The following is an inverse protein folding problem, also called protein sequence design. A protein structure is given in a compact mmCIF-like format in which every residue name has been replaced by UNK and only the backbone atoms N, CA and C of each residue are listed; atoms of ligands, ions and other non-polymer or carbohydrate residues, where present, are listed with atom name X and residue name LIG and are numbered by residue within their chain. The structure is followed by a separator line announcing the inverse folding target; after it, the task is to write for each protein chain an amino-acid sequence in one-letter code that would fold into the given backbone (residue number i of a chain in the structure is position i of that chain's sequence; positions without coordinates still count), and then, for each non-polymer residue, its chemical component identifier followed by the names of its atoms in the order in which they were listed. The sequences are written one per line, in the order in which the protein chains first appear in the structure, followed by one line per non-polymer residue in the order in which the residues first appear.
data_IF_997336037589
#
_entry.id   IF_997336037589
#
_cell.length_a   1.000
_cell.length_b   1.000
_cell.length_c   1.000
_cell.angle_alpha   90.00
_cell.angle_beta   90.00
_cell.angle_gamma   90.00
#
_symmetry.space_group_name_H-M   'P 1'
#
loop_
_entity.id
_entity.type
_entity.pdbx_description
1 polymer ?
#
# COMPACT_ATOMS: atom_id res chain seq x y z
N UNK A 1 -22.50 19.44 51.62
CA UNK A 1 -21.65 18.00 50.82
C UNK A 1 -20.74 18.75 50.02
N UNK A 2 -19.57 18.52 50.93
CA UNK A 2 -18.46 18.91 49.43
C UNK A 2 -17.85 18.00 48.51
N UNK A 3 -17.64 17.89 47.44
CA UNK A 3 -17.66 16.72 46.48
C UNK A 3 -15.47 17.00 46.63
N UNK A 4 -15.09 15.97 46.92
CA UNK A 4 -13.62 16.47 46.73
C UNK A 4 -13.52 16.05 45.56
N UNK A 5 -11.88 16.26 44.92
CA UNK A 5 -11.82 15.91 44.04
C UNK A 5 -11.31 14.11 43.65
N UNK A 6 -11.89 13.23 42.43
CA UNK A 6 -11.79 12.05 42.37
C UNK A 6 -10.30 11.74 42.56
N UNK A 7 -9.83 11.10 43.51
CA UNK A 7 -8.80 10.43 43.48
C UNK A 7 -8.10 9.57 42.29
N UNK A 8 -6.53 9.81 41.78
CA UNK A 8 -6.28 9.65 40.59
C UNK A 8 -6.55 7.78 40.41
N UNK A 9 -7.09 7.06 40.35
CA UNK A 9 -7.45 6.14 39.79
C UNK A 9 -7.21 5.39 38.78
N UNK A 10 -6.07 5.04 38.37
CA UNK A 10 -5.44 4.31 37.47
C UNK A 10 -5.19 4.58 36.25
N UNK A 11 -3.72 4.58 36.72
CA UNK A 11 -3.25 4.99 34.88
C UNK A 11 -3.42 3.19 33.87
N UNK A 12 -5.08 2.87 33.72
CA UNK A 12 -5.09 1.84 32.98
C UNK A 12 -5.38 2.50 31.32
N UNK A 13 -3.79 2.80 30.97
CA UNK A 13 -3.47 3.50 29.77
C UNK A 13 -3.87 1.66 29.06
N UNK A 14 -4.99 2.34 27.88
CA UNK A 14 -5.01 1.03 26.84
C UNK A 14 -3.66 0.69 26.49
N UNK A 15 -3.31 -1.19 27.21
CA UNK A 15 -2.28 -1.97 26.88
C UNK A 15 -2.74 -2.21 25.05
N UNK A 16 -2.21 -1.23 24.11
CA UNK A 16 -2.54 -1.35 22.48
C UNK A 16 -1.75 -3.49 22.64
N UNK A 17 -2.16 -3.90 22.27
CA UNK A 17 -1.98 -5.54 22.02
C UNK A 17 -0.57 -5.71 21.75
N UNK A 18 -0.01 -5.33 22.21
CA UNK A 18 1.86 -5.51 22.00
C UNK A 18 1.73 -6.38 20.40
N UNK A 19 2.45 -5.74 19.76
CA UNK A 19 2.70 -6.06 18.38
C UNK A 19 3.34 -7.58 18.65
N UNK A 20 2.97 -8.78 17.63
CA UNK A 20 3.19 -9.82 18.50
C UNK A 20 4.48 -10.01 17.22
N UNK A 21 5.79 -10.01 17.60
CA UNK A 21 7.26 -10.42 16.81
C UNK A 21 7.05 -11.60 16.10
N UNK A 22 6.78 -12.70 16.79
CA UNK A 22 6.43 -14.08 15.90
C UNK A 22 5.36 -14.32 14.83
N UNK A 23 4.63 -13.09 14.78
CA UNK A 23 3.71 -12.75 13.48
C UNK A 23 4.60 -12.02 12.53
N UNK A 24 5.14 -11.06 12.80
CA UNK A 24 5.45 -9.96 12.31
C UNK A 24 7.19 -10.79 11.58
N UNK A 25 7.44 -11.75 12.30
CA UNK A 25 8.69 -12.33 11.78
C UNK A 25 7.88 -13.60 10.94
N UNK A 26 6.93 -14.09 10.62
CA UNK A 26 6.29 -14.98 9.51
C UNK A 26 6.20 -14.53 8.61
N UNK A 27 5.34 -12.97 8.75
CA UNK A 27 5.00 -12.02 7.61
C UNK A 27 5.82 -11.62 6.76
N UNK A 28 7.35 -11.23 7.58
CA UNK A 28 8.58 -11.16 6.49
C UNK A 28 9.13 -12.21 5.96
N UNK A 29 8.87 -12.96 6.36
CA UNK A 29 9.48 -14.60 5.54
C UNK A 29 8.35 -14.92 4.33
N UNK A 30 7.17 -14.87 4.47
CA UNK A 30 5.64 -15.01 3.23
C UNK A 30 6.31 -13.54 2.65
N UNK A 31 6.94 -12.35 2.82
CA UNK A 31 6.66 -11.64 1.75
C UNK A 31 8.20 -12.01 1.33
N UNK A 32 9.42 -12.03 1.54
CA UNK A 32 10.73 -12.53 1.17
C UNK A 32 10.55 -13.44 0.09
N UNK A 33 9.77 -14.78 0.66
CA UNK A 33 9.64 -15.93 -0.07
C UNK A 33 8.44 -15.63 -1.75
N UNK A 34 7.54 -14.57 -1.44
CA UNK A 34 7.04 -13.81 -2.52
C UNK A 34 7.90 -13.09 -3.40
N UNK A 35 8.66 -12.43 -2.92
CA UNK A 35 9.84 -11.46 -3.93
C UNK A 35 10.75 -12.30 -4.78
N UNK A 36 11.15 -13.14 -4.03
CA UNK A 36 11.94 -14.63 -4.62
C UNK A 36 11.67 -15.16 -5.69
N UNK A 37 10.16 -16.09 -5.88
CA UNK A 37 9.08 -16.15 -6.51
C UNK A 37 8.79 -15.20 -7.61
N UNK A 38 8.36 -14.03 -7.31
CA UNK A 38 8.57 -12.97 -7.99
C UNK A 38 9.80 -12.81 -9.48
N UNK A 39 10.80 -12.65 -8.72
CA UNK A 39 12.06 -12.51 -9.51
C UNK A 39 12.32 -13.83 -10.18
N UNK A 40 12.14 -15.07 -9.47
CA UNK A 40 11.95 -16.07 -10.78
C UNK A 40 11.39 -16.08 -11.97
N UNK A 41 10.33 -14.82 -11.90
CA UNK A 41 9.22 -15.41 -13.08
C UNK A 41 9.63 -14.14 -14.05
N UNK A 42 10.11 -12.80 -13.01
CA UNK A 42 9.91 -11.46 -13.98
C UNK A 42 10.84 -11.01 -15.45
N UNK A 43 11.80 -11.78 -15.21
CA UNK A 43 12.65 -12.20 -16.88
C UNK A 43 11.59 -12.46 -17.74
N UNK A 44 11.25 -14.00 -17.90
CA UNK A 44 10.35 -13.65 -18.93
C UNK A 44 8.72 -13.33 -18.92
N UNK A 45 8.27 -13.03 -17.99
CA UNK A 45 6.97 -11.39 -17.79
C UNK A 45 7.58 -10.73 -18.96
N UNK A 46 8.74 -9.55 -18.38
CA UNK A 46 9.61 -8.68 -19.19
C UNK A 46 9.62 -8.93 -20.59
N UNK A 47 9.91 -9.93 -21.43
CA UNK A 47 10.13 -10.36 -22.59
C UNK A 47 8.50 -10.77 -22.86
N UNK A 48 8.03 -11.24 -22.41
CA UNK A 48 6.58 -11.65 -22.82
C UNK A 48 5.54 -9.96 -23.10
N UNK A 49 5.96 -9.01 -22.06
CA UNK A 49 5.34 -7.65 -22.04
C UNK A 49 6.47 -7.11 -23.41
N UNK A 50 7.03 -7.17 -23.71
CA UNK A 50 8.35 -6.56 -25.15
C UNK A 50 7.83 -7.00 -26.21
N UNK A 51 7.46 -8.30 -26.11
CA UNK A 51 6.85 -8.81 -27.77
C UNK A 51 5.57 -8.11 -27.25
N UNK A 52 4.55 -8.28 -26.86
CA UNK A 52 3.28 -6.97 -27.14
C UNK A 52 3.15 -6.21 -26.88
N UNK A 53 4.09 -5.33 -26.12
CA UNK A 53 4.17 -3.83 -26.63
C UNK A 53 4.85 -3.83 -27.97
N UNK A 54 5.36 -4.34 -28.83
CA UNK A 54 5.87 -4.27 -29.79
C UNK A 54 5.21 -4.84 -30.97
N UNK A 55 3.75 -5.21 -30.79
CA UNK A 55 3.00 -5.79 -32.00
C UNK A 55 1.89 -4.31 -31.74
N UNK A 56 1.76 -3.52 -31.02
CA UNK A 56 0.73 -2.31 -30.27
C UNK A 56 1.61 -0.99 -31.05
N UNK A 57 0.64 -0.06 -31.85
CA UNK A 57 1.46 1.21 -32.39
C UNK A 57 0.72 2.33 -31.53
N UNK A 58 0.10 2.26 -30.67
CA UNK A 58 -0.40 3.02 -29.36
C UNK A 58 0.23 2.80 -28.06
N UNK A 59 1.32 3.81 -27.50
CA UNK A 59 2.53 3.36 -26.83
C UNK A 59 1.54 3.83 -25.49
N UNK A 60 0.22 4.30 -25.73
CA UNK A 60 -0.11 4.77 -24.61
C UNK A 60 -1.01 3.81 -23.13
N UNK A 61 -1.24 2.73 -24.34
CA UNK A 61 -1.30 0.94 -23.56
C UNK A 61 -0.36 0.49 -23.07
N UNK A 62 1.09 0.88 -23.18
CA UNK A 62 1.81 0.15 -23.42
C UNK A 62 1.89 -0.89 -21.69
N UNK A 63 1.75 -2.37 -21.73
CA UNK A 63 1.94 -3.06 -20.12
C UNK A 63 3.49 -2.42 -19.52
N UNK A 64 3.47 -2.04 -18.64
CA UNK A 64 4.38 -1.92 -17.48
C UNK A 64 4.65 -2.79 -16.27
N UNK A 65 6.24 -3.69 -16.55
CA UNK A 65 6.22 -4.53 -15.44
C UNK A 65 7.22 -3.96 -14.19
N UNK A 66 5.78 -4.34 -12.76
CA UNK A 66 6.71 -3.56 -12.02
C UNK A 66 7.60 -4.38 -11.31
N UNK A 67 8.59 -3.37 -10.83
CA UNK A 67 9.96 -3.71 -10.24
C UNK A 67 9.69 -4.21 -8.54
N UNK A 68 8.91 -4.95 -8.01
CA UNK A 68 9.03 -5.33 -6.74
C UNK A 68 10.31 -5.94 -6.24
N UNK A 69 10.47 -5.45 -5.36
CA UNK A 69 12.23 -5.86 -4.37
C UNK A 69 11.86 -5.72 -2.66
N UNK A 70 13.05 -6.35 -1.86
CA UNK A 70 12.80 -6.30 -0.26
C UNK A 70 12.49 -5.19 -0.23
N UNK A 71 13.35 -4.17 -0.50
CA UNK A 71 13.64 -2.54 -0.58
C UNK A 71 12.51 -1.64 -1.38
N UNK A 72 11.61 -1.12 -1.30
CA UNK A 72 11.06 -0.38 -2.95
C UNK A 72 11.25 1.30 -2.41
N UNK A 73 12.16 2.07 -3.19
CA UNK A 73 11.87 3.08 -2.54
C UNK A 73 10.56 4.45 -2.79
N UNK A 74 10.14 4.92 -1.87
CA UNK A 74 9.57 5.74 -2.03
C UNK A 74 9.60 7.30 -1.88
N UNK A 75 8.77 7.70 -2.74
CA UNK A 75 9.08 9.16 -3.33
C UNK A 75 8.01 10.22 -3.21
N UNK A 76 7.99 11.14 -2.98
CA UNK A 76 6.69 12.10 -3.45
C UNK A 76 6.65 12.42 -4.90
N UNK A 77 5.72 12.48 -5.31
CA UNK A 77 4.70 13.23 -6.41
C UNK A 77 4.24 14.43 -6.54
N UNK A 78 4.97 14.87 -7.78
CA UNK A 78 4.94 16.29 -8.10
C UNK A 78 3.91 17.23 -8.56
N UNK A 79 2.97 17.96 -8.54
CA UNK A 79 1.83 18.54 -8.96
C UNK A 79 2.00 18.29 -10.67
N UNK A 80 2.91 18.63 -10.82
CA UNK A 80 3.02 18.64 -12.64
C UNK A 80 2.44 16.89 -12.81
N UNK A 81 2.91 15.79 -12.09
CA UNK A 81 2.61 15.05 -12.66
C UNK A 81 1.10 14.41 -12.03
N UNK A 82 0.48 15.22 -11.57
CA UNK A 82 -1.18 15.22 -11.06
C UNK A 82 -1.50 14.85 -9.58
N UNK A 83 -0.37 15.34 -8.81
CA UNK A 83 -0.21 14.52 -7.29
C UNK A 83 -1.00 15.95 -6.28
N UNK A 84 -1.80 14.86 -6.01
CA UNK A 84 -3.04 15.69 -4.56
C UNK A 84 -2.50 15.58 -3.36
N UNK A 85 -2.72 15.98 -2.29
CA UNK A 85 -2.07 15.91 -0.96
C UNK A 85 -3.38 15.19 -0.31
N UNK A 86 -3.25 14.51 0.79
CA UNK A 86 -4.35 14.32 1.76
C UNK A 86 -4.12 14.33 3.69
N UNK A 87 -4.89 14.50 4.35
CA UNK A 87 -4.47 14.72 5.77
C UNK A 87 -4.02 14.04 6.43
N UNK A 88 -4.49 12.94 5.48
CA UNK A 88 -4.14 11.42 6.57
C UNK A 88 -3.81 10.56 5.39
N UNK A 89 -2.87 9.39 6.21
CA UNK A 89 -2.37 8.58 5.10
C UNK A 89 -3.48 7.17 5.00
N UNK A 90 -3.22 6.89 3.72
CA UNK A 90 -3.78 5.53 3.81
C UNK A 90 -4.17 4.51 4.69
N UNK A 91 -5.08 4.02 4.83
CA UNK A 91 -5.05 2.93 6.12
C UNK A 91 -4.94 1.44 5.80
N UNK A 92 -4.44 1.03 4.60
CA UNK A 92 -3.96 -0.06 4.67
C UNK A 92 -2.26 -0.19 4.51
N UNK A 93 -1.61 1.08 3.64
CA UNK A 93 -0.35 0.88 3.25
C UNK A 93 0.27 1.73 3.73
N UNK A 94 -0.14 2.95 4.45
CA UNK A 94 0.60 3.97 5.09
C UNK A 94 0.85 4.94 4.49
N UNK A 95 1.34 5.09 3.35
CA UNK A 95 1.43 5.60 2.24
C UNK A 95 0.70 7.06 2.03
N UNK A 96 1.17 8.05 2.40
CA UNK A 96 -0.07 9.42 1.74
C UNK A 96 -0.13 9.50 0.35
N UNK A 97 -1.20 10.28 -0.25
CA UNK A 97 -2.18 10.27 -1.01
C UNK A 97 -1.07 10.65 -2.73
N UNK A 98 0.20 11.63 -2.19
CA UNK A 98 1.01 12.14 -3.10
C UNK A 98 2.67 10.98 -3.02
N UNK A 99 2.65 10.02 -1.95
CA UNK A 99 3.51 9.32 -1.77
C UNK A 99 3.24 8.16 -3.10
N UNK A 100 4.67 7.94 -3.97
CA UNK A 100 4.58 6.36 -4.67
C UNK A 100 5.91 5.61 -4.82
N UNK A 101 5.77 4.26 -4.76
CA UNK A 101 6.58 3.66 -4.52
C UNK A 101 7.11 3.30 -6.03
N UNK A 102 8.59 3.65 -6.51
CA UNK A 102 9.11 3.84 -7.84
C UNK A 102 9.09 2.52 -8.50
N UNK A 103 9.13 2.81 -9.65
CA UNK A 103 8.83 1.97 -10.82
C UNK A 103 7.46 1.02 -10.76
N UNK A 104 6.94 0.89 -9.77
CA UNK A 104 5.54 -0.07 -9.63
C UNK A 104 4.09 0.86 -9.67
N UNK A 105 4.43 2.34 -8.84
CA UNK A 105 3.09 3.05 -9.27
C UNK A 105 3.46 3.99 -10.25
N UNK A 106 2.93 3.79 -11.44
CA UNK A 106 3.50 4.16 -12.96
C UNK A 106 2.43 4.66 -13.50
N UNK A 107 1.84 5.60 -14.17
CA UNK A 107 1.11 5.96 -14.93
C UNK A 107 -0.25 6.53 -14.03
N UNK A 108 0.48 6.87 -12.37
CA UNK A 108 -1.00 7.45 -12.05
C UNK A 108 -1.78 8.41 -12.02
N UNK A 109 -3.22 8.40 -12.32
CA UNK A 109 -4.16 9.49 -12.61
C UNK A 109 -4.99 9.98 -10.87
N UNK A 110 -4.81 11.02 -10.14
CA UNK A 110 -4.91 11.54 -9.30
C UNK A 110 -6.29 12.21 -9.50
N UNK A 111 -6.84 12.52 -10.46
CA UNK A 111 -8.03 13.78 -10.87
C UNK A 111 -9.16 13.66 -10.37
N UNK A 112 -9.86 11.76 -10.76
CA UNK A 112 -11.16 11.69 -10.53
C UNK A 112 -11.28 10.28 -9.61
N UNK A 113 -10.06 10.65 -8.49
CA UNK A 113 -10.41 9.58 -7.64
C UNK A 113 -10.33 7.80 -7.51
N UNK A 114 -10.04 7.77 -8.99
CA UNK A 114 -9.23 6.76 -9.31
C UNK A 114 -8.35 5.78 -8.66
N UNK A 115 -7.09 7.01 -7.93
CA UNK A 115 -5.71 6.84 -6.99
C UNK A 115 -6.90 6.35 -5.89
N UNK A 116 -7.46 7.80 -5.34
CA UNK A 116 -7.51 7.96 -3.97
C UNK A 116 -9.28 7.80 -3.45
N UNK A 117 -9.27 7.60 -2.20
CA UNK A 117 -10.88 7.48 -1.81
C UNK A 117 -10.67 8.39 -0.29
N UNK A 118 -11.53 9.53 -0.27
CA UNK A 118 -11.39 10.97 0.39
C UNK A 118 -12.05 10.23 1.61
N UNK A 119 -11.13 10.34 3.08
CA UNK A 119 -11.18 10.16 4.43
C UNK A 119 -11.09 8.20 4.36
N UNK A 120 -10.50 8.11 3.23
CA UNK A 120 -9.97 6.67 3.27
C UNK A 120 -8.50 6.14 2.95
N UNK A 121 -7.94 6.18 1.76
CA UNK A 121 -6.53 6.10 1.13
C UNK A 121 -6.91 5.31 -0.20
N UNK A 122 -5.68 4.66 -0.56
CA UNK A 122 -5.56 3.97 -2.08
C UNK A 122 -7.22 3.59 -2.14
N UNK A 123 -7.33 3.81 -3.80
CA UNK A 123 -8.28 3.16 -4.14
C UNK A 123 -8.31 1.20 -4.42
N UNK A 124 -7.21 1.01 -4.47
CA UNK A 124 -6.45 -0.17 -4.39
C UNK A 124 -6.67 -1.13 -3.29
N UNK A 125 -6.27 0.32 -2.73
CA UNK A 125 -5.85 -0.84 -0.91
C UNK A 125 -7.47 -0.82 -0.46
N UNK A 126 -8.35 -0.04 -0.68
CA UNK A 126 -10.09 -0.31 -0.67
C UNK A 126 -10.58 -1.28 -0.91
N UNK A 127 -10.17 -1.49 -2.40
CA UNK A 127 -11.16 -2.75 -2.88
C UNK A 127 -10.38 -3.58 -2.28
N UNK A 128 -9.16 -3.94 -2.45
CA UNK A 128 -8.43 -4.84 -1.31
C UNK A 128 -8.80 -5.73 0.10
N UNK A 129 -8.94 -4.51 0.92
CA UNK A 129 -9.65 -4.26 2.23
C UNK A 129 -11.15 -5.23 2.12
N UNK A 130 -11.91 -4.14 0.90
CA UNK A 130 -13.63 -4.84 0.56
C UNK A 130 -13.70 -6.43 0.12
N UNK A 131 -13.34 -6.86 -0.50
CA UNK A 131 -12.85 -8.26 -1.01
C UNK A 131 -12.23 -9.21 0.14
N UNK A 132 -11.21 -8.67 0.99
CA UNK A 132 -10.85 -9.74 1.88
C UNK A 132 -11.10 -9.52 3.85
N UNK A 133 -12.07 -8.53 3.52
CA UNK A 133 -12.23 -8.04 5.19
C UNK A 133 -12.50 -9.50 6.12
N UNK A 134 -13.97 -10.16 4.99
CA UNK A 134 -14.13 -11.44 5.98
C UNK A 134 -13.35 -12.34 6.39
N UNK A 135 -12.19 -12.35 5.56
CA UNK A 135 -11.32 -13.46 5.46
C UNK A 135 -10.30 -12.92 6.78
N UNK A 136 -10.03 -11.75 6.99
CA UNK A 136 -9.29 -10.98 7.90
C UNK A 136 -9.72 -11.39 9.45
N UNK A 137 -11.42 -11.71 9.24
CA UNK A 137 -11.71 -11.62 10.50
C UNK A 137 -11.15 -13.14 11.08
N UNK A 138 -10.30 -12.90 12.17
CA UNK A 138 -9.59 -13.97 13.33
C UNK A 138 -11.24 -14.74 14.28
N UNK A 139 -11.47 -15.97 14.18
CA UNK A 139 -12.42 -16.49 15.00
C UNK A 139 -11.54 -17.27 15.91
#
# INVERSE_FOLDING_TARGET
MKIGPAAAGGKGGMKLMGVDKAEISREDREANEFIRTWQDQVGRLRSAVAIANSSTRDTSGHIVVPEISGTMPVRTATAAEGAVTSPKPCFICGLKRDERISKVDVQVEDSFGEWWVEHWGHRACKNFWAEHDSKLKHN
#
